data_IF_350854927818
#
_entry.id   IF_350854927818
#
_cell.length_a   1.000
_cell.length_b   1.000
_cell.length_c   1.000
_cell.angle_alpha   90.00
_cell.angle_beta   90.00
_cell.angle_gamma   90.00
#
_symmetry.space_group_name_H-M   'P 1'
#
loop_
_entity.id
_entity.type
_entity.pdbx_description
1 polymer ?
#
# COMPACT_ATOMS: atom_id res chain seq x y z
N UNK A 1 4.39 -14.38 3.93
CA UNK A 1 3.80 -14.76 2.78
C UNK A 1 4.84 -15.96 2.24
N UNK A 2 4.85 -17.20 2.14
CA UNK A 2 5.43 -17.88 1.19
C UNK A 2 5.04 -18.61 0.02
N UNK A 3 5.94 -17.70 -0.49
CA UNK A 3 5.65 -18.02 -2.31
C UNK A 3 6.47 -19.26 -2.24
N UNK A 4 4.99 -20.06 -2.77
CA UNK A 4 6.11 -21.85 -3.32
C UNK A 4 6.50 -21.88 -4.71
N UNK A 5 7.21 -21.64 -5.11
CA UNK A 5 7.86 -21.51 -6.34
C UNK A 5 8.25 -23.15 -6.78
N UNK A 6 7.26 -23.06 -8.09
CA UNK A 6 8.20 -24.44 -8.85
C UNK A 6 9.18 -24.45 -9.50
N UNK A 7 9.87 -25.95 -9.57
CA UNK A 7 11.17 -25.48 -9.65
C UNK A 7 11.05 -24.72 -11.22
N UNK A 8 10.56 -24.72 -12.01
CA UNK A 8 9.79 -24.42 -13.19
C UNK A 8 10.13 -22.63 -13.14
N UNK A 9 9.71 -22.62 -12.66
CA UNK A 9 9.99 -20.49 -12.12
C UNK A 9 11.06 -19.93 -11.56
N UNK A 10 11.48 -21.02 -10.45
CA UNK A 10 13.20 -20.77 -10.23
C UNK A 10 14.19 -20.79 -11.16
N UNK A 11 13.92 -22.04 -12.18
CA UNK A 11 14.89 -21.89 -13.35
C UNK A 11 14.59 -20.88 -14.45
N UNK A 12 13.41 -20.39 -15.01
CA UNK A 12 13.60 -18.98 -15.49
C UNK A 12 13.65 -18.00 -14.71
N UNK A 13 14.04 -18.07 -13.59
CA UNK A 13 13.94 -16.53 -12.84
C UNK A 13 15.33 -16.52 -13.35
N UNK A 14 16.12 -17.29 -12.99
CA UNK A 14 17.72 -17.96 -12.82
C UNK A 14 18.59 -17.73 -13.99
N UNK A 15 18.07 -16.27 -14.60
CA UNK A 15 18.42 -15.77 -15.72
C UNK A 15 18.66 -14.17 -15.93
N UNK A 16 19.87 -13.46 -16.43
CA UNK A 16 19.73 -12.62 -15.72
C UNK A 16 18.81 -11.41 -16.92
N UNK A 17 18.91 -11.91 -17.87
CA UNK A 17 17.88 -11.61 -19.47
C UNK A 17 16.58 -11.70 -18.78
N UNK A 18 16.42 -12.81 -18.61
CA UNK A 18 14.95 -12.94 -18.13
C UNK A 18 14.02 -12.25 -16.75
N UNK A 19 15.80 -11.68 -16.11
CA UNK A 19 14.73 -11.09 -14.76
C UNK A 19 14.51 -9.74 -15.41
N UNK A 20 15.52 -8.91 -16.13
CA UNK A 20 15.50 -7.94 -16.97
C UNK A 20 14.18 -7.49 -17.75
N UNK A 21 13.80 -8.68 -18.59
CA UNK A 21 12.57 -8.79 -19.16
C UNK A 21 11.17 -9.15 -18.21
N UNK A 22 11.35 -9.20 -17.00
CA UNK A 22 10.61 -8.79 -16.02
C UNK A 22 10.49 -7.41 -15.77
N UNK A 23 11.51 -7.01 -15.22
CA UNK A 23 11.54 -5.39 -14.97
C UNK A 23 10.62 -4.60 -16.13
N UNK A 24 10.84 -4.77 -17.12
CA UNK A 24 10.57 -3.99 -17.92
C UNK A 24 9.33 -4.35 -18.53
N UNK A 25 8.66 -5.30 -18.01
CA UNK A 25 7.37 -5.68 -17.98
C UNK A 25 6.85 -4.99 -16.75
N UNK A 26 7.25 -4.67 -15.58
CA UNK A 26 7.14 -3.94 -14.55
C UNK A 26 7.07 -2.37 -14.65
N UNK A 27 6.05 -1.73 -14.76
CA UNK A 27 4.58 -2.03 -14.79
C UNK A 27 3.55 -2.05 -15.68
N UNK A 28 3.93 -2.25 -16.78
CA UNK A 28 2.93 -2.46 -17.83
C UNK A 28 3.33 -3.12 -18.94
N UNK A 29 2.00 -4.21 -19.61
CA UNK A 29 2.39 -4.78 -20.50
C UNK A 29 2.77 -4.25 -22.13
N UNK A 30 3.97 -4.85 -22.40
CA UNK A 30 4.96 -4.55 -23.46
C UNK A 30 4.57 -5.67 -24.81
N UNK A 31 5.02 -5.34 -26.14
CA UNK A 31 5.17 -6.02 -27.03
C UNK A 31 6.62 -6.85 -27.27
N UNK A 32 6.72 -7.59 -27.56
CA UNK A 32 8.04 -8.80 -28.34
C UNK A 32 8.92 -7.19 -29.15
N UNK A 33 8.71 -6.31 -29.91
CA UNK A 33 9.31 -5.40 -30.33
C UNK A 33 9.59 -4.27 -29.32
N UNK A 34 8.65 -4.04 -28.55
CA UNK A 34 9.16 -2.95 -27.58
C UNK A 34 9.88 -3.59 -27.11
N UNK A 35 9.86 -4.56 -26.11
CA UNK A 35 10.91 -5.14 -25.02
C UNK A 35 12.61 -5.30 -25.58
N UNK A 36 12.47 -5.99 -26.98
CA UNK A 36 13.91 -5.89 -28.02
C UNK A 36 14.55 -4.40 -28.03
N UNK A 37 13.69 -3.78 -28.19
CA UNK A 37 13.74 -2.36 -28.78
C UNK A 37 14.57 -1.30 -27.13
N UNK A 38 13.69 -2.13 -26.15
CA UNK A 38 14.31 -1.55 -24.72
C UNK A 38 14.98 -1.67 -24.42
N UNK A 39 15.27 -3.19 -24.42
CA UNK A 39 16.70 -4.20 -23.90
C UNK A 39 18.09 -4.05 -25.07
N UNK A 40 17.68 -4.02 -26.18
CA UNK A 40 18.85 -4.32 -26.87
C UNK A 40 19.06 -5.62 -27.54
N UNK A 41 17.89 -6.68 -27.29
CA UNK A 41 18.19 -8.28 -27.68
C UNK A 41 17.26 -8.13 -28.83
N UNK A 42 17.69 -9.04 -29.70
CA UNK A 42 16.88 -9.68 -30.49
C UNK A 42 15.58 -10.30 -30.33
N UNK A 43 14.34 -9.50 -31.16
CA UNK A 43 13.31 -10.28 -31.32
C UNK A 43 13.05 -11.83 -30.98
N UNK A 44 13.78 -12.43 -31.57
CA UNK A 44 13.58 -14.42 -31.40
C UNK A 44 14.26 -14.15 -29.92
N UNK A 45 15.12 -13.71 -29.89
CA UNK A 45 15.96 -14.29 -28.19
C UNK A 45 14.70 -13.57 -27.05
N UNK A 46 13.90 -12.45 -27.25
CA UNK A 46 13.21 -12.14 -26.12
C UNK A 46 11.70 -13.19 -26.62
N UNK A 47 11.87 -13.78 -27.85
CA UNK A 47 10.43 -14.23 -27.51
C UNK A 47 10.77 -16.33 -27.26
N UNK A 48 11.90 -16.32 -27.06
CA UNK A 48 12.36 -17.42 -26.79
C UNK A 48 12.52 -17.33 -24.70
N UNK A 49 12.95 -16.35 -24.76
CA UNK A 49 12.68 -16.06 -23.25
C UNK A 49 11.34 -16.19 -22.66
N UNK A 50 10.25 -15.06 -23.10
CA UNK A 50 9.19 -15.26 -23.07
C UNK A 50 8.55 -15.98 -23.08
N UNK A 51 8.60 -17.27 -23.68
CA UNK A 51 8.13 -18.40 -24.02
C UNK A 51 8.61 -19.23 -22.53
N UNK A 52 9.66 -19.21 -22.38
CA UNK A 52 10.43 -19.77 -21.14
C UNK A 52 9.81 -19.46 -19.39
N UNK A 53 9.47 -18.04 -20.17
CA UNK A 53 8.88 -17.01 -18.48
C UNK A 53 7.20 -17.73 -18.70
N UNK A 54 6.68 -18.27 -19.97
CA UNK A 54 5.75 -18.15 -19.51
C UNK A 54 5.06 -19.75 -19.28
N UNK A 55 5.90 -20.76 -19.72
CA UNK A 55 6.25 -22.03 -19.14
C UNK A 55 6.47 -22.03 -17.77
N UNK A 56 6.86 -20.81 -17.13
CA UNK A 56 7.32 -21.04 -15.51
C UNK A 56 6.16 -20.10 -14.79
N UNK A 57 5.03 -19.78 -15.74
CA UNK A 57 3.58 -19.12 -15.00
C UNK A 57 3.84 -17.61 -14.87
N UNK A 58 5.04 -17.02 -14.86
CA UNK A 58 5.42 -16.09 -14.43
C UNK A 58 5.25 -14.44 -15.24
N UNK A 59 5.17 -14.73 -16.68
CA UNK A 59 4.83 -14.26 -17.49
C UNK A 59 3.12 -14.71 -18.78
N UNK A 60 2.11 -13.86 -18.29
CA UNK A 60 1.17 -13.78 -19.23
C UNK A 60 1.11 -13.68 -20.81
N UNK A 61 0.33 -14.40 -21.70
CA UNK A 61 0.25 -13.42 -23.02
C UNK A 61 -1.64 -12.62 -23.07
N UNK A 62 -1.36 -11.77 -23.73
CA UNK A 62 -2.51 -11.07 -23.88
C UNK A 62 -2.82 -10.56 -25.88
N UNK A 63 -4.00 -10.73 -25.98
CA UNK A 63 -4.20 -10.53 -27.49
C UNK A 63 -5.07 -9.31 -27.76
N UNK A 64 -4.52 -8.35 -28.24
CA UNK A 64 -5.59 -6.60 -28.72
C UNK A 64 -5.26 -6.43 -29.68
N UNK A 65 -6.05 -6.11 -30.45
CA UNK A 65 -6.31 -5.25 -31.87
C UNK A 65 -4.97 -5.88 -33.12
N UNK A 66 -4.94 -6.81 -32.68
CA UNK A 66 -4.16 -8.49 -33.44
C UNK A 66 -2.57 -7.89 -33.13
N UNK A 67 -2.12 -7.72 -32.20
CA UNK A 67 -0.80 -7.64 -31.33
C UNK A 67 -1.18 -8.22 -30.28
N UNK A 68 0.16 -8.71 -30.21
CA UNK A 68 0.20 -9.84 -28.72
C UNK A 68 0.84 -9.05 -27.87
N UNK A 69 0.23 -8.41 -26.70
CA UNK A 69 1.43 -8.01 -25.29
C UNK A 69 1.55 -8.96 -24.67
N UNK A 70 2.71 -8.81 -23.70
CA UNK A 70 3.06 -9.79 -22.16
C UNK A 70 3.16 -9.04 -21.94
N UNK A 71 2.17 -9.86 -20.31
CA UNK A 71 2.18 -9.21 -19.08
C UNK A 71 2.73 -10.05 -18.27
N UNK A 72 3.13 -9.25 -16.68
CA UNK A 72 3.32 -9.98 -15.32
C UNK A 72 2.08 -10.96 -14.85
N UNK A 73 2.39 -11.57 -14.52
CA UNK A 73 1.23 -12.45 -13.76
C UNK A 73 1.63 -11.74 -12.09
N UNK A 74 0.15 -12.43 -11.18
CA UNK A 74 0.35 -11.61 -9.70
C UNK A 74 1.31 -12.11 -9.46
N UNK A 75 1.76 -13.70 -9.23
CA UNK A 75 2.81 -14.90 -8.58
C UNK A 75 4.56 -14.01 -9.18
N UNK A 76 4.85 -13.74 -10.32
CA UNK A 76 5.87 -12.99 -10.71
C UNK A 76 6.09 -11.25 -10.13
N UNK A 77 4.49 -10.73 -10.43
CA UNK A 77 4.90 -9.13 -9.27
C UNK A 77 5.02 -9.61 -7.93
N UNK A 78 4.92 -10.53 -7.37
CA UNK A 78 5.16 -10.26 -5.86
C UNK A 78 6.18 -11.20 -5.53
N UNK A 79 7.40 -11.95 -6.65
CA UNK A 79 8.50 -12.17 -6.51
C UNK A 79 9.56 -11.11 -6.37
N UNK A 80 9.49 -10.20 -7.67
CA UNK A 80 10.09 -9.16 -8.19
C UNK A 80 9.90 -7.85 -6.86
N UNK A 81 8.59 -7.25 -6.76
CA UNK A 81 8.42 -5.98 -5.74
C UNK A 81 7.98 -6.62 -4.84
N UNK A 82 7.80 -7.58 -3.55
CA UNK A 82 7.48 -7.75 -2.30
C UNK A 82 6.87 -6.52 -1.37
N UNK A 83 7.77 -5.36 -1.62
CA UNK A 83 7.33 -3.88 -1.23
C UNK A 83 6.20 -3.19 -1.15
N UNK A 84 5.41 -3.35 -1.85
CA UNK A 84 4.58 -2.34 -2.26
C UNK A 84 2.72 -2.78 -1.67
N UNK A 85 2.46 -4.10 -1.65
CA UNK A 85 1.57 -4.14 -0.92
C UNK A 85 1.48 -4.16 0.91
N UNK A 86 2.58 -4.48 1.48
CA UNK A 86 3.05 -3.95 2.31
C UNK A 86 2.25 -2.69 3.08
N UNK A 87 2.99 -1.53 2.40
CA UNK A 87 2.61 -0.32 2.39
C UNK A 87 1.14 -0.33 2.62
N UNK A 88 0.36 -0.17 1.36
CA UNK A 88 -1.09 -0.63 1.63
C UNK A 88 -1.83 -1.22 2.89
N UNK A 89 -1.28 -2.07 3.33
CA UNK A 89 -2.04 -2.89 4.27
C UNK A 89 -1.90 -2.12 5.99
N UNK A 90 -0.41 -1.79 5.81
CA UNK A 90 -0.18 -0.74 6.92
C UNK A 90 -0.69 0.07 7.53
N UNK A 91 -0.55 0.84 6.06
CA UNK A 91 -1.74 2.30 6.04
C UNK A 91 -3.79 1.90 6.54
N UNK A 92 -3.91 1.13 6.18
CA UNK A 92 -5.40 0.38 6.11
C UNK A 92 -5.71 0.26 8.02
N UNK A 93 -4.43 -0.77 7.97
CA UNK A 93 -4.30 -1.23 9.66
C UNK A 93 -4.48 -0.08 10.88
N UNK A 94 -3.35 0.86 10.28
CA UNK A 94 -3.12 2.04 11.16
C UNK A 94 -4.33 3.18 11.28
N UNK A 95 -5.19 3.16 9.70
CA UNK A 95 -6.26 4.11 9.83
C UNK A 95 -7.62 3.06 10.56
N UNK A 96 -7.01 1.70 10.56
CA UNK A 96 -8.83 1.14 11.34
C UNK A 96 -8.35 1.11 13.18
N UNK A 97 -7.11 1.04 13.65
CA UNK A 97 -6.47 1.02 14.93
C UNK A 97 -7.14 2.76 15.55
N UNK A 98 -6.65 3.76 14.60
CA UNK A 98 -7.09 5.11 15.07
C UNK A 98 -8.36 5.35 15.22
N UNK A 99 -9.37 4.70 14.21
CA UNK A 99 -10.73 4.47 14.30
C UNK A 99 -11.42 4.10 15.48
N UNK A 100 -11.00 3.04 15.79
CA UNK A 100 -11.44 2.05 17.23
C UNK A 100 -10.36 2.97 18.29
N UNK A 101 -9.51 3.36 18.56
CA UNK A 101 -9.07 4.51 19.44
C UNK A 101 -9.89 5.78 19.62
N UNK A 102 -10.30 6.39 18.72
CA UNK A 102 -11.46 7.20 18.53
C UNK A 102 -12.93 6.94 19.29
N UNK A 103 -13.20 5.88 19.01
CA UNK A 103 -14.58 5.41 19.09
C UNK A 103 -14.47 4.91 20.80
N UNK A 104 -13.34 4.34 21.48
CA UNK A 104 -13.48 4.46 22.53
C UNK A 104 -13.16 5.36 23.47
N UNK A 105 -12.44 6.27 23.07
CA UNK A 105 -12.10 7.44 23.55
C UNK A 105 -13.35 8.40 23.76
N UNK A 106 -14.15 8.21 22.48
CA UNK A 106 -15.75 8.99 22.51
C UNK A 106 -16.50 8.22 23.47
N UNK A 107 -16.90 7.17 23.45
CA UNK A 107 -17.78 5.95 24.34
C UNK A 107 -17.37 6.67 26.32
N UNK A 108 -15.93 6.28 26.33
CA UNK A 108 -15.13 6.85 27.52
C UNK A 108 -16.16 8.36 28.14
N UNK A 109 -15.86 8.94 27.03
CA UNK A 109 -16.53 10.46 27.26
C UNK A 109 -18.12 10.54 27.45
N UNK A 110 -18.46 9.98 26.24
CA UNK A 110 -20.10 9.69 26.88
C UNK A 110 -20.17 9.32 27.89
N UNK A 111 -19.89 7.91 28.60
CA UNK A 111 -20.50 7.60 29.71
C UNK A 111 -20.17 8.63 30.51
N UNK A 112 -19.43 9.32 30.37
CA UNK A 112 -18.67 10.18 31.56
C UNK A 112 -19.90 11.36 31.83
N UNK A 113 -19.89 12.00 30.44
CA UNK A 113 -21.53 12.83 30.29
C UNK A 113 -22.26 12.17 30.93
N UNK A 114 -22.88 11.08 30.72
CA UNK A 114 -23.98 10.13 30.87
C UNK A 114 -24.36 10.36 32.17
N UNK A 115 -23.37 9.86 32.72
CA UNK A 115 -23.07 9.67 34.09
C UNK A 115 -23.18 10.67 35.14
N UNK A 116 -23.70 11.84 34.73
CA UNK A 116 -24.12 13.37 35.09
C UNK A 116 -25.30 13.46 35.59
N UNK A 117 -26.52 12.22 34.78
CA UNK A 117 -27.90 12.32 35.02
C UNK A 117 -28.42 10.96 35.92
N UNK A 118 -27.49 9.95 36.75
CA UNK A 118 -27.89 9.01 37.18
C UNK A 118 -27.21 9.33 39.59
N UNK A 119 -27.34 10.57 39.32
CA UNK A 119 -27.20 11.02 40.77
C UNK A 119 -28.10 12.31 41.79
N UNK A 120 -29.25 12.49 41.16
CA UNK A 120 -30.28 13.33 42.24
C UNK A 120 -31.21 12.48 42.46
N UNK A 121 -30.97 11.55 43.79
CA UNK A 121 -32.06 11.00 44.52
C UNK A 121 -31.16 10.32 45.66
N UNK A 122 -30.55 10.50 46.72
CA UNK A 122 -29.67 9.78 47.63
C UNK A 122 -28.67 10.58 48.68
N UNK A 123 -29.27 10.58 49.71
CA UNK A 123 -28.83 11.36 51.32
C UNK A 123 -27.27 11.47 51.45
N UNK A 124 -26.54 12.49 51.85
CA UNK A 124 -26.00 12.33 53.35
C UNK A 124 -24.35 11.90 53.07
N UNK A 125 -23.68 13.14 53.27
CA UNK A 125 -22.00 13.10 53.69
C UNK A 125 -21.10 12.49 52.62
N UNK A 126 -20.07 13.87 52.42
CA UNK A 126 -18.42 13.90 52.64
C UNK A 126 -18.39 13.67 51.34
N UNK A 127 -17.39 14.38 50.96
CA UNK A 127 -15.95 14.19 49.51
C UNK A 127 -16.07 15.42 49.23
N UNK A 128 -16.04 16.96 49.43
CA UNK A 128 -15.33 17.81 48.56
C UNK A 128 -13.87 17.81 48.51
N UNK A 129 -13.20 17.92 47.16
CA UNK A 129 -11.97 18.22 46.81
C UNK A 129 -11.11 17.14 46.76
N UNK A 130 -10.86 15.94 45.64
CA UNK A 130 -10.13 15.67 45.37
C UNK A 130 -9.90 14.81 43.32
N UNK A 131 -11.60 14.89 43.34
CA UNK A 131 -11.67 14.20 41.87
C UNK A 131 -11.71 14.93 40.45
N UNK A 132 -12.01 16.30 41.02
CA UNK A 132 -12.05 17.13 39.69
C UNK A 132 -10.12 17.52 39.07
N UNK A 133 -8.73 17.56 39.87
CA UNK A 133 -7.69 17.62 39.61
C UNK A 133 -7.26 16.13 38.46
N UNK A 134 -7.78 14.91 38.84
CA UNK A 134 -7.56 13.45 38.61
C UNK A 134 -8.76 13.98 37.07
N UNK A 135 -9.68 13.85 37.29
CA UNK A 135 -10.20 14.14 35.94
C UNK A 135 -9.64 14.99 34.67
N UNK A 136 -9.19 16.38 35.23
CA UNK A 136 -8.35 17.66 34.09
C UNK A 136 -7.44 16.48 33.81
N UNK A 137 -6.71 16.15 34.86
CA UNK A 137 -5.20 15.26 34.29
C UNK A 137 -5.59 14.32 33.35
N UNK A 138 -6.62 13.58 33.35
CA UNK A 138 -6.88 12.08 32.52
C UNK A 138 -7.05 12.61 31.36
N UNK A 139 -8.13 13.72 31.07
CA UNK A 139 -8.49 14.44 29.81
C UNK A 139 -6.96 15.05 29.45
N UNK A 140 -6.01 15.61 30.03
CA UNK A 140 -4.58 17.04 29.47
C UNK A 140 -4.34 15.36 28.61
N UNK A 141 -4.19 14.81 30.00
CA UNK A 141 -3.19 12.92 29.16
C UNK A 141 -3.19 12.64 28.01
N UNK A 142 -4.87 12.26 27.80
CA UNK A 142 -5.39 11.83 26.75
C UNK A 142 -5.02 13.01 25.46
N UNK A 143 -5.74 14.00 26.12
CA UNK A 143 -5.06 14.92 24.25
C UNK A 143 -3.70 15.11 24.47
N UNK A 144 -2.67 15.24 24.71
CA UNK A 144 -1.31 15.16 24.81
C UNK A 144 -1.13 13.44 23.97
N UNK A 145 -1.40 12.39 24.63
CA UNK A 145 -1.09 11.54 23.92
C UNK A 145 -1.89 11.41 22.51
N UNK A 146 -2.87 12.10 22.18
CA UNK A 146 -3.50 11.81 20.83
C UNK A 146 -3.02 12.63 20.13
N UNK A 147 -2.35 13.80 20.65
CA UNK A 147 -1.66 15.03 19.96
C UNK A 147 -0.41 14.03 19.25
N UNK A 148 0.46 13.35 19.95
CA UNK A 148 1.52 13.00 19.83
C UNK A 148 1.82 12.27 18.88
N UNK A 149 0.31 10.73 18.85
CA UNK A 149 0.35 10.42 17.90
C UNK A 149 -0.02 11.20 16.05
N UNK A 150 -1.01 11.80 16.07
CA UNK A 150 -0.62 12.61 15.22
C UNK A 150 0.33 13.59 14.81
N UNK A 151 0.67 13.82 15.14
CA UNK A 151 2.00 14.09 14.89
C UNK A 151 3.05 13.38 14.45
N UNK A 152 3.46 12.56 15.11
CA UNK A 152 4.26 10.82 14.27
C UNK A 152 3.20 10.94 13.02
N UNK A 153 2.29 10.63 13.20
CA UNK A 153 1.63 10.40 11.74
C UNK A 153 1.66 11.62 10.72
N UNK A 154 1.68 12.25 10.74
CA UNK A 154 2.10 13.71 10.26
C UNK A 154 3.26 13.98 9.88
N UNK A 155 4.44 13.73 10.64
CA UNK A 155 5.68 13.02 10.48
C UNK A 155 5.97 12.06 9.28
N UNK A 156 5.47 11.20 9.01
CA UNK A 156 6.09 9.79 8.43
C UNK A 156 4.98 10.37 7.08
N UNK A 157 3.73 10.72 7.18
CA UNK A 157 3.08 11.45 5.85
C UNK A 157 3.93 12.28 5.32
N UNK A 158 4.95 12.93 5.66
CA UNK A 158 5.53 14.43 5.26
C UNK A 158 6.51 14.06 4.66
N UNK A 159 7.55 12.84 4.86
CA UNK A 159 8.44 11.92 4.79
C UNK A 159 8.22 11.18 3.71
N UNK A 160 7.09 11.28 3.05
CA UNK A 160 6.84 10.52 1.72
C UNK A 160 6.35 11.42 0.79
N UNK A 161 6.46 13.11 0.76
CA UNK A 161 6.08 13.33 -0.10
C UNK A 161 7.11 14.02 -1.18
N UNK A 162 8.09 13.26 -2.17
CA UNK A 162 7.82 13.14 -3.44
C UNK A 162 8.53 12.41 -4.53
N UNK A 163 9.03 12.36 -5.81
CA UNK A 163 7.75 13.33 -6.60
C UNK A 163 6.68 12.36 -7.75
N UNK A 164 6.39 13.37 -8.25
CA UNK A 164 5.39 12.87 -9.47
C UNK A 164 6.34 12.40 -10.67
N UNK A 165 5.62 11.42 -11.17
CA UNK A 165 5.96 11.01 -12.43
C UNK A 165 5.56 11.63 -13.61
N UNK A 166 6.18 12.15 -14.11
CA UNK A 166 6.35 13.25 -15.39
C UNK A 166 5.35 13.03 -16.30
N UNK A 167 4.41 14.05 -16.98
CA UNK A 167 3.39 13.61 -18.25
C UNK A 167 4.09 13.23 -19.50
N UNK A 168 3.93 12.16 -19.85
CA UNK A 168 4.31 11.42 -21.52
C UNK A 168 4.53 12.22 -22.45
N UNK A 169 5.81 12.72 -22.78
CA UNK A 169 5.88 13.10 -24.30
C UNK A 169 5.02 12.90 -25.26
N UNK A 170 4.00 13.26 -25.64
CA UNK A 170 3.18 12.73 -26.72
C UNK A 170 1.62 13.42 -26.54
N UNK A 171 1.20 14.18 -25.67
CA UNK A 171 -0.01 14.57 -25.58
C UNK A 171 -0.77 15.95 -25.98
N UNK A 172 0.63 16.48 -27.03
CA UNK A 172 0.30 17.73 -27.46
C UNK A 172 0.33 17.13 -29.13
N UNK A 173 0.09 16.12 -29.52
CA UNK A 173 0.22 16.10 -31.11
C UNK A 173 -1.30 16.06 -31.69
N UNK A 174 -3.02 16.36 -31.10
CA UNK A 174 -3.83 16.31 -30.81
C UNK A 174 -4.95 17.16 -31.22
N UNK A 175 -4.48 18.38 -30.49
CA UNK A 175 -5.06 19.80 -30.84
C UNK A 175 -4.27 20.58 -31.70
N UNK A 176 -4.86 20.19 -33.14
CA UNK A 176 -4.81 21.34 -34.24
C UNK A 176 -5.84 21.01 -34.79
N UNK A 177 -7.00 21.78 -34.89
CA UNK A 177 -8.10 22.05 -35.93
C UNK A 177 -8.65 23.26 -35.88
#
# INVERSE_FOLDING_TARGET
>A
MRVELDKKALFALASDTRLEILKALNPMRRTVTQLSQSLGIDKAAVYRHLKKLEEGELVKRYEDHGFVYYGLTWKARDLLDPKENTKIVILISCAWALLLGAIIVFAFVSITQNGDMEAATGDGYGGATDNTMESTLLILGGVVLGGAGLYLVGRILRSMRKPKQAPLPGENEGEVN
#
